data_IF_171847768396
#
_entry.id   IF_171847768396
#
_cell.length_a   1.000
_cell.length_b   1.000
_cell.length_c   1.000
_cell.angle_alpha   90.00
_cell.angle_beta   90.00
_cell.angle_gamma   90.00
#
_symmetry.space_group_name_H-M   'P 1'
#
loop_
_entity.id
_entity.type
_entity.pdbx_description
1 polymer ?
#
# COMPACT_ATOMS: atom_id res chain seq x y z
N UNK A 1 -18.30 -80.81 -3.84
CA UNK A 1 -16.96 -80.91 -3.45
C UNK A 1 -15.77 -79.43 -4.31
N UNK A 2 -15.66 -78.43 -3.06
CA UNK A 2 -14.57 -78.60 -2.48
C UNK A 2 -13.26 -78.71 -3.05
N UNK A 3 -12.62 -77.49 -2.55
CA UNK A 3 -12.13 -76.82 -1.48
C UNK A 3 -11.30 -75.36 -2.25
N UNK A 4 -11.19 -74.40 -1.07
CA UNK A 4 -10.70 -72.98 -1.06
C UNK A 4 -8.99 -72.85 -1.51
N UNK A 5 -8.66 -71.75 -2.00
CA UNK A 5 -7.45 -71.55 -1.50
C UNK A 5 -7.18 -69.84 -1.97
N UNK A 6 -6.92 -68.87 -1.71
CA UNK A 6 -6.55 -68.39 -0.30
C UNK A 6 -5.21 -67.50 -0.70
N UNK A 7 -6.15 -65.86 -0.02
CA UNK A 7 -5.23 -64.64 0.27
C UNK A 7 -4.82 -63.96 -0.98
N UNK A 8 -3.90 -62.88 -1.15
CA UNK A 8 -4.02 -61.72 -0.48
C UNK A 8 -4.62 -60.22 -1.13
N UNK A 9 -4.76 -59.42 -0.11
CA UNK A 9 -5.47 -57.83 -0.43
C UNK A 9 -4.12 -57.28 0.11
N UNK A 10 -3.72 -56.12 -0.79
CA UNK A 10 -2.64 -55.34 -0.63
C UNK A 10 -3.05 -53.76 -1.06
N UNK A 11 -3.13 -53.16 0.11
CA UNK A 11 -3.50 -51.34 -0.05
C UNK A 11 -1.94 -50.77 -0.69
N UNK A 12 -1.96 -50.27 -1.73
CA UNK A 12 -0.77 -49.21 -1.70
C UNK A 12 -1.08 -48.31 -1.64
N UNK A 13 -1.02 -47.85 -0.17
CA UNK A 13 -1.74 -46.67 0.64
C UNK A 13 -0.52 -45.66 0.27
N UNK A 14 -0.77 -44.54 -1.41
CA UNK A 14 -0.11 -43.82 -1.96
C UNK A 14 -0.60 -42.45 -1.25
N UNK A 15 0.41 -42.46 0.07
CA UNK A 15 0.86 -41.33 0.78
C UNK A 15 1.37 -39.88 0.11
N UNK A 16 0.45 -39.45 -0.67
CA UNK A 16 0.51 -38.01 -1.25
C UNK A 16 0.80 -36.78 -0.26
N UNK A 17 2.12 -36.46 0.14
CA UNK A 17 2.62 -35.53 0.77
C UNK A 17 2.42 -33.96 0.03
N UNK A 18 1.45 -33.97 0.59
CA UNK A 18 1.04 -32.30 0.15
C UNK A 18 1.89 -31.44 0.92
N UNK A 19 2.63 -31.19 0.27
CA UNK A 19 3.91 -30.01 0.84
C UNK A 19 3.14 -28.78 0.50
N UNK A 20 2.91 -28.50 2.42
CA UNK A 20 2.63 -27.40 2.58
C UNK A 20 3.89 -26.09 2.36
N UNK A 21 3.45 -25.71 1.00
CA UNK A 21 4.48 -24.64 0.21
C UNK A 21 3.60 -22.93 1.09
N UNK A 22 4.13 -22.77 2.04
CA UNK A 22 3.49 -21.52 2.60
C UNK A 22 3.36 -20.55 1.70
N UNK A 23 1.95 -20.23 0.66
CA UNK A 23 1.99 -19.32 0.08
C UNK A 23 2.67 -18.00 0.75
N UNK A 24 3.42 -17.67 -0.54
CA UNK A 24 3.83 -16.11 -0.21
C UNK A 24 2.76 -15.29 -0.12
N UNK A 25 3.00 -14.18 0.96
CA UNK A 25 1.98 -12.81 1.05
C UNK A 25 1.81 -12.16 -0.55
N UNK A 26 0.62 -12.69 -0.61
CA UNK A 26 0.61 -12.29 -2.20
C UNK A 26 0.22 -11.20 -2.04
N UNK A 27 0.76 -9.97 -3.05
CA UNK A 27 1.00 -8.68 -3.51
C UNK A 27 -0.42 -8.08 -4.36
N UNK A 28 -0.64 -7.18 -3.74
CA UNK A 28 -2.08 -5.90 -4.38
C UNK A 28 -1.12 -5.78 -5.36
N UNK A 29 -2.46 -6.16 -6.41
CA UNK A 29 -2.42 -5.88 -7.97
C UNK A 29 -2.46 -4.15 -8.70
N UNK A 30 -1.88 -3.92 -9.65
CA UNK A 30 -2.08 -2.75 -9.92
C UNK A 30 -3.27 -1.98 -10.19
N UNK A 31 -4.40 -3.22 -10.07
CA UNK A 31 -5.85 -2.94 -10.07
C UNK A 31 -6.08 -2.14 -8.55
N UNK A 32 -5.46 -2.96 -7.93
CA UNK A 32 -6.34 -2.54 -6.58
C UNK A 32 -5.27 -1.46 -5.95
N UNK A 33 -4.28 -0.99 -6.48
CA UNK A 33 -3.78 0.35 -6.23
C UNK A 33 -4.28 1.42 -6.71
N UNK A 34 -5.02 1.55 -7.45
CA UNK A 34 -5.88 2.20 -8.80
C UNK A 34 -7.23 2.25 -7.53
N UNK A 35 -7.72 1.47 -7.58
CA UNK A 35 -9.08 1.52 -6.42
C UNK A 35 -8.48 1.94 -5.01
N UNK A 36 -7.61 1.13 -4.54
CA UNK A 36 -7.45 2.25 -3.33
C UNK A 36 -7.07 3.57 -3.32
N UNK A 37 -6.90 4.21 -4.68
CA UNK A 37 -6.09 5.72 -5.00
C UNK A 37 -8.13 6.27 -5.06
N UNK A 38 -8.82 5.80 -5.54
CA UNK A 38 -10.33 6.39 -6.34
C UNK A 38 -10.64 6.26 -5.12
N UNK A 39 -10.56 5.12 -4.20
CA UNK A 39 -11.44 5.27 -2.70
C UNK A 39 -11.18 6.20 -1.62
N UNK A 40 -9.54 6.82 -1.79
CA UNK A 40 -9.33 7.63 -0.69
C UNK A 40 -9.56 9.12 -1.84
N UNK A 41 -9.59 9.06 -2.99
CA UNK A 41 -10.52 10.56 -3.44
C UNK A 41 -11.74 10.73 -2.63
N UNK A 42 -12.96 9.40 -3.34
CA UNK A 42 -14.01 10.02 -2.56
C UNK A 42 -14.25 10.11 -0.83
N UNK A 43 -13.27 9.56 -0.52
CA UNK A 43 -13.07 9.30 1.27
C UNK A 43 -12.85 11.04 1.76
N UNK A 44 -12.12 11.33 0.85
CA UNK A 44 -11.07 12.84 1.64
C UNK A 44 -12.26 13.99 0.77
N UNK A 45 -12.57 13.99 -0.31
CA UNK A 45 -13.53 14.63 -0.63
C UNK A 45 -13.05 16.13 -0.71
N UNK A 46 -13.18 16.94 -0.30
CA UNK A 46 -12.56 18.59 -0.47
C UNK A 46 -11.30 18.32 0.16
N UNK A 47 -11.13 17.51 1.50
CA UNK A 47 -9.83 17.89 2.05
C UNK A 47 -8.60 17.72 1.26
N UNK A 48 -7.75 18.35 1.35
CA UNK A 48 -6.94 19.10 0.77
C UNK A 48 -5.80 17.81 1.07
N UNK A 49 -5.37 17.01 0.17
CA UNK A 49 -4.36 16.16 -0.11
C UNK A 49 -3.48 15.76 -1.63
N UNK A 50 -2.77 14.97 -1.77
CA UNK A 50 -2.24 14.64 -2.90
C UNK A 50 -1.45 12.60 -2.90
N UNK A 51 -1.66 12.56 -3.82
CA UNK A 51 -1.39 11.01 -4.06
C UNK A 51 0.21 11.27 -4.61
N UNK A 52 1.24 10.17 -3.68
CA UNK A 52 2.40 10.55 -4.20
C UNK A 52 3.21 9.03 -4.17
N UNK A 53 4.72 8.27 -3.73
CA UNK A 53 5.19 7.20 -4.12
C UNK A 53 5.26 6.85 -5.32
N UNK A 54 5.18 5.41 -4.87
CA UNK A 54 4.65 4.40 -5.88
C UNK A 54 3.43 4.50 -6.43
N UNK A 55 2.30 4.47 -5.79
CA UNK A 55 0.90 4.63 -6.46
C UNK A 55 1.10 5.80 -6.88
N UNK A 56 1.74 7.08 -7.07
CA UNK A 56 1.22 8.15 -8.24
C UNK A 56 2.15 7.86 -9.17
N UNK A 57 3.42 7.05 -9.47
CA UNK A 57 3.88 7.01 -10.68
C UNK A 57 2.83 5.59 -11.27
N UNK A 58 2.44 4.70 -10.94
CA UNK A 58 1.70 3.90 -11.35
C UNK A 58 0.28 4.16 -11.84
N UNK A 59 -0.36 5.29 -10.86
CA UNK A 59 -1.75 6.26 -11.85
C UNK A 59 -1.14 7.10 -12.77
N UNK A 60 -0.15 7.57 -13.25
CA UNK A 60 0.74 8.29 -14.30
C UNK A 60 0.76 7.25 -14.91
N UNK A 61 0.93 6.19 -15.36
CA UNK A 61 1.25 5.25 -16.28
C UNK A 61 2.59 4.06 -16.78
N UNK A 62 3.17 4.35 -15.55
CA UNK A 62 4.43 3.70 -14.82
C UNK A 62 4.08 2.27 -14.73
N UNK A 63 4.66 1.30 -15.19
CA UNK A 63 4.71 -0.05 -15.13
C UNK A 63 5.66 -0.38 -13.71
N UNK A 64 5.84 0.23 -12.93
CA UNK A 64 6.55 -0.19 -11.43
C UNK A 64 5.35 -0.53 -10.84
N UNK A 65 5.94 -1.84 -10.28
CA UNK A 65 4.89 -2.00 -8.65
C UNK A 65 5.16 -1.36 -7.55
N UNK A 66 3.94 -1.34 -6.76
CA UNK A 66 4.32 -0.90 -5.44
C UNK A 66 3.12 -1.58 -4.70
N UNK A 67 2.93 -1.72 -3.07
CA UNK A 67 2.46 -2.51 -2.67
C UNK A 67 1.55 -1.62 -1.60
N UNK A 68 1.25 -0.45 -1.90
CA UNK A 68 1.40 1.39 -0.77
C UNK A 68 0.71 1.90 -1.43
N UNK A 69 -0.17 3.18 -0.54
CA UNK A 69 -0.85 4.00 -1.31
C UNK A 69 -0.07 5.25 -0.60
N UNK A 70 0.79 5.86 -0.90
CA UNK A 70 1.41 7.15 -0.05
C UNK A 70 0.30 8.13 -0.16
N UNK A 71 0.05 8.98 0.82
CA UNK A 71 -0.81 10.25 0.72
C UNK A 71 0.19 11.43 1.85
N UNK A 72 0.24 12.80 0.75
CA UNK A 72 0.75 13.79 1.16
C UNK A 72 -0.59 14.68 1.91
N UNK A 73 -0.72 15.10 3.15
CA UNK A 73 -1.65 16.28 3.51
C UNK A 73 -0.77 17.55 3.94
N UNK A 74 -1.61 18.35 4.66
CA UNK A 74 -1.65 19.55 5.40
C UNK A 74 -0.73 19.26 6.80
N UNK A 75 0.12 19.97 7.87
CA UNK A 75 0.67 19.28 9.03
C UNK A 75 -0.44 19.17 9.85
N UNK A 76 -1.46 19.69 10.36
CA UNK A 76 -2.86 19.44 10.95
C UNK A 76 -3.34 19.14 10.36
N UNK A 77 -3.77 18.36 9.10
CA UNK A 77 -4.24 17.55 8.75
C UNK A 77 -4.89 16.09 8.87
N UNK A 78 -3.45 15.47 9.08
CA UNK A 78 -3.32 14.05 9.48
C UNK A 78 -4.21 13.40 10.10
N UNK A 79 -5.01 13.72 11.37
CA UNK A 79 -5.82 13.56 12.39
C UNK A 79 -7.37 13.70 12.14
N UNK A 80 -7.48 14.46 10.98
CA UNK A 80 -8.46 14.67 9.98
C UNK A 80 -9.04 13.78 9.04
N UNK A 81 -8.05 13.56 7.87
CA UNK A 81 -7.81 12.79 7.11
C UNK A 81 -8.06 11.32 7.61
N UNK A 82 -7.25 10.84 8.59
CA UNK A 82 -7.56 9.39 9.16
C UNK A 82 -8.53 9.56 9.63
N UNK A 83 -9.48 10.49 10.35
CA UNK A 83 -11.17 10.00 11.28
C UNK A 83 -12.37 10.33 9.58
N UNK A 84 -11.65 10.95 8.59
CA UNK A 84 -12.21 11.01 7.53
C UNK A 84 -12.67 9.66 6.84
N UNK A 85 -11.25 9.20 6.42
CA UNK A 85 -10.98 7.24 6.67
C UNK A 85 -11.16 6.14 7.20
N UNK A 86 -11.70 6.50 8.44
CA UNK A 86 -12.10 5.62 9.25
C UNK A 86 -13.51 5.61 9.31
N UNK A 87 -14.19 6.64 8.98
CA UNK A 87 -15.67 6.85 8.37
C UNK A 87 -16.28 6.28 7.22
N UNK A 88 -15.58 5.47 6.20
CA UNK A 88 -15.98 5.08 5.11
C UNK A 88 -15.72 3.49 5.70
N UNK A 89 -16.31 2.88 6.66
CA UNK A 89 -16.15 1.28 6.88
C UNK A 89 -16.59 0.29 5.61
N UNK A 90 -16.61 1.01 4.90
CA UNK A 90 -16.81 0.08 3.39
C UNK A 90 -15.52 0.61 2.69
N UNK A 91 -14.72 1.38 2.91
CA UNK A 91 -13.73 0.61 1.91
C UNK A 91 -12.50 0.57 2.97
N UNK A 92 -12.23 1.44 3.98
CA UNK A 92 -11.27 1.31 5.04
C UNK A 92 -11.25 0.57 6.24
N UNK A 93 -10.18 0.01 6.45
CA UNK A 93 -9.96 -0.44 8.17
C UNK A 93 -8.74 0.43 8.97
N UNK A 94 -9.15 0.71 9.70
CA UNK A 94 -8.13 2.05 10.78
C UNK A 94 -7.83 1.80 12.08
N UNK A 95 -6.71 0.75 12.13
CA UNK A 95 -6.45 -0.12 13.68
C UNK A 95 -6.68 1.25 14.90
N UNK A 96 -7.31 0.63 15.39
CA UNK A 96 -7.82 1.51 17.21
C UNK A 96 -6.44 2.03 17.79
N UNK A 97 -5.38 1.09 17.73
CA UNK A 97 -3.88 1.54 18.63
C UNK A 97 -3.22 2.03 17.70
N UNK A 98 -2.94 1.14 16.67
CA UNK A 98 -1.15 1.44 15.76
C UNK A 98 -2.06 2.74 14.97
N UNK A 99 -3.33 2.92 14.65
CA UNK A 99 -3.61 3.80 13.05
C UNK A 99 -3.49 3.72 11.91
N UNK A 100 -2.57 2.24 12.13
CA UNK A 100 -2.12 1.73 10.73
C UNK A 100 -3.58 1.67 9.67
N UNK A 101 -3.23 2.28 8.41
CA UNK A 101 -4.78 2.10 7.77
C UNK A 101 -4.88 1.22 6.24
N UNK A 102 -5.68 0.50 6.42
CA UNK A 102 -5.63 -0.54 5.05
C UNK A 102 -6.89 -0.45 4.21
N UNK A 103 -7.03 0.18 3.13
CA UNK A 103 -8.23 -0.22 2.17
C UNK A 103 -8.65 -1.78 2.07
N UNK A 104 -9.56 -2.24 2.22
CA UNK A 104 -9.86 -3.26 2.15
C UNK A 104 -9.91 -4.16 0.51
N UNK A 105 -9.39 -4.90 0.68
CA UNK A 105 -8.91 -6.11 -0.50
C UNK A 105 -7.85 -7.65 -0.23
N UNK A 106 -8.57 -8.29 -0.91
CA UNK A 106 -7.12 -9.21 -0.93
C UNK A 106 -6.31 -9.48 -1.79
N UNK A 107 -5.06 -9.40 -1.84
CA UNK A 107 -4.46 -8.69 0.07
C UNK A 107 -5.02 -7.38 -0.05
N UNK A 108 -4.41 -6.75 1.40
CA UNK A 108 -5.02 -5.56 2.05
C UNK A 108 -3.85 -4.60 1.38
N UNK A 109 -4.53 -3.34 0.88
CA UNK A 109 -3.22 -1.94 0.65
C UNK A 109 -3.18 -1.45 1.64
N UNK A 110 -2.25 -1.07 2.07
CA UNK A 110 -1.53 -0.30 3.32
C UNK A 110 -1.62 1.09 2.34
N UNK A 111 -2.18 2.50 3.55
CA UNK A 111 -2.29 3.54 3.30
C UNK A 111 -1.64 4.67 4.07
N UNK A 112 -0.81 4.95 3.51
CA UNK A 112 0.63 5.72 4.33
C UNK A 112 -0.30 7.86 4.66
N UNK A 113 -0.13 7.93 5.42
CA UNK A 113 -0.34 9.46 5.80
C UNK A 113 0.72 9.95 6.18
N UNK A 114 1.02 11.03 5.16
CA UNK A 114 1.86 11.46 5.57
C UNK A 114 1.72 13.30 5.52
N UNK A 115 1.76 13.94 7.02
CA UNK A 115 1.89 15.28 6.96
C UNK A 115 3.57 15.95 6.76
N UNK A 116 3.20 16.95 6.62
CA UNK A 116 5.32 17.38 5.73
C UNK A 116 6.32 16.13 6.03
N UNK A 117 6.38 15.22 5.67
CA UNK A 117 7.24 14.06 6.02
C UNK A 117 8.54 15.00 5.32
N UNK A 118 9.65 14.37 6.26
CA UNK A 118 11.61 14.47 6.05
C UNK A 118 11.62 14.18 4.91
N UNK A 119 10.62 13.77 4.02
CA UNK A 119 10.93 13.54 2.14
C UNK A 119 10.26 14.76 1.73
N UNK A 120 9.18 15.36 1.97
CA UNK A 120 9.10 16.72 1.32
C UNK A 120 9.34 18.36 2.04
N UNK A 121 10.70 18.79 1.47
CA UNK A 121 10.91 19.88 2.29
C UNK A 121 9.71 21.38 1.81
N UNK A 122 9.14 21.34 0.95
CA UNK A 122 8.54 22.55 0.26
C UNK A 122 6.97 21.94 1.26
N UNK A 123 6.70 23.34 1.64
CA UNK A 123 5.33 23.63 2.17
C UNK A 123 3.85 23.17 1.16
N UNK A 124 3.02 21.91 2.10
CA UNK A 124 1.81 21.49 1.13
C UNK A 124 0.64 22.07 1.66
N UNK A 125 0.38 22.95 0.59
CA UNK A 125 -0.84 23.69 0.74
C UNK A 125 -1.98 23.00 -0.66
N UNK A 126 -3.22 23.91 -0.82
CA UNK A 126 -4.55 24.22 -1.00
C UNK A 126 -3.66 24.60 -2.95
N UNK A 127 -2.88 25.14 -2.50
CA UNK A 127 -1.99 25.73 -4.09
C UNK A 127 -0.85 25.15 -4.38
N UNK A 128 -0.66 23.76 -3.75
CA UNK A 128 0.36 22.86 -4.10
C UNK A 128 -0.22 22.68 -5.71
N UNK A 129 1.03 22.14 -6.73
CA UNK A 129 0.38 21.71 -7.77
C UNK A 129 0.15 20.51 -8.01
N UNK A 130 -0.91 19.96 -8.45
CA UNK A 130 -1.46 18.41 -8.70
C UNK A 130 -2.15 18.26 -9.89
N UNK A 131 -1.80 16.94 -10.68
CA UNK A 131 -2.40 16.69 -11.27
C UNK A 131 -3.76 15.85 -11.24
N UNK A 132 -5.08 16.10 -11.57
CA UNK A 132 -6.04 15.22 -11.83
C UNK A 132 -5.99 14.15 -12.53
N UNK A 133 -5.85 13.02 -12.62
CA UNK A 133 -6.47 11.16 -13.37
C UNK A 133 -7.81 10.77 -12.71
N UNK A 134 -8.84 10.42 -13.47
CA UNK A 134 -10.05 10.04 -12.86
C UNK A 134 -10.07 10.41 -11.11
N UNK A 135 -10.44 11.11 -11.90
CA UNK A 135 -10.64 12.19 -10.21
C UNK A 135 -9.76 12.13 -8.42
N UNK A 136 -8.26 11.14 -9.03
CA UNK A 136 -7.70 11.33 -7.89
C UNK A 136 -6.61 12.58 -8.12
N UNK A 137 -6.67 13.10 -6.73
CA UNK A 137 -4.95 14.15 -7.54
C UNK A 137 -4.07 13.54 -6.95
N UNK A 138 -2.95 13.93 -7.38
CA UNK A 138 -1.47 13.15 -7.90
C UNK A 138 -0.73 14.24 -7.65
N UNK A 139 0.52 14.28 -6.99
CA UNK A 139 1.24 15.68 -6.53
C UNK A 139 2.31 15.70 -7.78
N UNK A 140 2.55 16.84 -8.57
CA UNK A 140 3.20 17.35 -9.81
C UNK A 140 4.22 16.30 -10.02
N UNK A 141 4.91 15.62 -11.47
CA UNK A 141 6.15 14.89 -11.14
C UNK A 141 7.43 15.44 -10.83
N UNK A 142 7.78 16.61 -11.04
CA UNK A 142 8.85 17.27 -10.36
C UNK A 142 8.35 17.91 -9.36
N UNK A 143 7.54 17.55 -8.69
CA UNK A 143 7.57 17.52 -7.32
C UNK A 143 7.58 16.32 -6.29
N UNK A 144 7.19 15.48 -7.03
CA UNK A 144 7.63 13.65 -6.44
C UNK A 144 9.35 13.64 -6.82
N UNK A 145 9.76 13.81 -8.13
CA UNK A 145 11.35 13.82 -8.13
C UNK A 145 11.71 14.45 -7.06
N UNK A 146 11.91 15.72 -6.82
CA UNK A 146 12.47 16.25 -5.58
C UNK A 146 12.21 15.67 -4.51
N UNK A 147 11.33 15.24 -3.80
CA UNK A 147 11.06 14.51 -2.52
C UNK A 147 11.60 13.27 -2.89
N UNK A 148 11.93 12.64 -3.85
CA UNK A 148 12.45 11.03 -4.08
C UNK A 148 14.48 11.78 -3.97
N UNK A 149 14.45 12.90 -4.75
CA UNK A 149 16.05 13.16 -4.38
C UNK A 149 16.34 13.87 -3.08
N UNK A 150 15.55 14.27 -2.65
CA UNK A 150 15.75 14.87 -0.76
C UNK A 150 15.85 13.24 -0.06
N UNK A 151 15.11 12.29 -0.50
CA UNK A 151 14.92 10.79 0.15
C UNK A 151 16.44 9.96 0.07
N UNK A 152 16.76 10.28 -0.97
CA UNK A 152 18.30 9.64 -1.39
C UNK A 152 19.59 10.49 -0.44
N UNK A 153 19.28 11.39 -0.86
CA UNK A 153 20.57 11.90 0.07
C UNK A 153 19.96 12.33 1.69
N UNK A 154 19.21 12.33 2.21
CA UNK A 154 19.17 11.81 3.31
C UNK A 154 19.24 11.05 3.99
N UNK A 155 18.75 9.18 2.98
CA UNK A 155 19.32 8.07 3.51
C UNK A 155 20.99 7.50 3.62
N UNK A 156 21.66 8.66 2.47
CA UNK A 156 23.07 8.64 2.53
C UNK A 156 23.62 9.16 4.05
N UNK A 157 23.36 10.03 4.74
CA UNK A 157 23.33 11.11 5.52
C UNK A 157 23.31 10.08 6.64
N UNK A 158 22.23 9.12 6.89
CA UNK A 158 22.12 8.75 7.81
C UNK A 158 22.55 7.04 8.22
N UNK A 159 22.84 7.09 7.08
CA UNK A 159 23.95 5.34 6.88
C UNK A 159 25.20 5.82 7.70
N UNK A 160 25.89 7.13 6.94
CA UNK A 160 27.14 7.45 7.84
C UNK A 160 27.35 7.92 9.31
N UNK A 161 25.91 7.89 9.79
CA UNK A 161 26.06 8.64 11.18
C UNK A 161 25.33 6.90 12.18
N UNK A 162 25.41 5.54 11.79
CA UNK A 162 25.26 4.66 12.28
C UNK A 162 26.79 3.65 11.90
N UNK A 163 27.52 4.07 11.54
CA UNK A 163 29.39 3.80 11.56
C UNK A 163 29.65 4.74 12.32
N UNK A 164 29.50 5.08 13.07
CA UNK A 164 30.14 5.87 14.13
C UNK A 164 29.83 5.88 15.64
N UNK A 165 29.13 4.84 16.11
CA UNK A 165 29.06 4.13 17.19
C UNK A 165 29.67 3.07 17.29
#
# INVERSE_FOLDING_TARGET
MSSHYGSASSHASGSGSVSHQAQQPRKPSPHQIREAAGAISYSLGGQVYALVGGAACSMLGSSRETEDVDIVVPQDATRNTRSLLRKQTAYFEVESRTAHTYYKSDPRVEVEILAPPSLFREHFDKNTAVIEVHGVRILKPSLILNAKCNSILGRASDAKKKDRC
#
